data_IF_477465733111
#
_entry.id   IF_477465733111
#
_cell.length_a   1.000
_cell.length_b   1.000
_cell.length_c   1.000
_cell.angle_alpha   90.00
_cell.angle_beta   90.00
_cell.angle_gamma   90.00
#
_symmetry.space_group_name_H-M   'P 1'
#
loop_
_entity.id
_entity.type
_entity.pdbx_description
1 polymer ?
#
# COMPACT_ATOMS: atom_id res chain seq x y z
N UNK A 1 -30.32 -35.29 0.52
CA UNK A 1 -28.99 -34.40 1.16
C UNK A 1 -28.29 -33.93 0.46
N UNK A 2 -28.59 -33.06 -0.08
CA UNK A 2 -27.43 -31.88 -0.93
C UNK A 2 -27.40 -30.66 -0.32
N UNK A 3 -26.45 -30.72 0.10
CA UNK A 3 -26.02 -28.94 0.58
C UNK A 3 -25.06 -28.37 0.87
N UNK A 4 -24.52 -27.71 -0.24
CA UNK A 4 -23.82 -26.88 -0.45
C UNK A 4 -22.22 -26.62 -0.06
N UNK A 5 -21.56 -27.45 -0.70
CA UNK A 5 -19.81 -27.30 -1.02
C UNK A 5 -19.81 -25.88 -1.96
N UNK A 6 -20.31 -24.76 -1.29
CA UNK A 6 -19.70 -23.45 -1.99
C UNK A 6 -18.42 -23.36 -1.97
N UNK A 7 -17.61 -23.99 -3.13
CA UNK A 7 -16.72 -23.75 -3.46
C UNK A 7 -16.09 -22.24 -3.53
N UNK A 8 -15.27 -21.39 -2.51
CA UNK A 8 -15.32 -20.27 -3.20
C UNK A 8 -14.19 -20.24 -4.66
N UNK A 9 -14.41 -20.57 -5.31
CA UNK A 9 -13.59 -20.01 -6.46
C UNK A 9 -13.20 -18.79 -6.51
N UNK A 10 -11.63 -18.92 -6.12
CA UNK A 10 -10.76 -17.95 -5.97
C UNK A 10 -10.54 -17.57 -7.63
N UNK A 11 -10.64 -15.60 -7.23
CA UNK A 11 -10.20 -15.30 -8.84
C UNK A 11 -9.28 -15.67 -9.76
N UNK A 12 -9.02 -15.29 -10.94
CA UNK A 12 -8.45 -15.99 -11.85
C UNK A 12 -7.31 -14.90 -12.11
N UNK A 13 -5.61 -15.14 -12.64
CA UNK A 13 -4.64 -14.35 -12.93
C UNK A 13 -5.14 -12.76 -13.47
N UNK A 14 -6.14 -13.74 -14.31
CA UNK A 14 -6.68 -12.21 -15.45
C UNK A 14 -7.44 -10.74 -14.75
N UNK A 15 -8.47 -12.18 -14.10
CA UNK A 15 -9.43 -11.10 -13.14
C UNK A 15 -8.85 -10.25 -12.29
N UNK A 16 -7.73 -10.65 -11.29
CA UNK A 16 -6.87 -10.03 -10.43
C UNK A 16 -6.31 -8.99 -10.66
N UNK A 17 -5.16 -9.08 -12.32
CA UNK A 17 -4.96 -8.19 -12.70
C UNK A 17 -5.67 -7.25 -13.27
N UNK A 18 -6.59 -7.53 -13.89
CA UNK A 18 -8.31 -5.73 -14.29
C UNK A 18 -8.06 -5.57 -12.77
N UNK A 19 -8.76 -5.96 -11.65
CA UNK A 19 -8.51 -5.48 -10.79
C UNK A 19 -7.67 -4.54 -10.11
N UNK A 20 -6.48 -4.80 -10.07
CA UNK A 20 -5.04 -4.14 -10.12
C UNK A 20 -5.30 -2.86 -10.87
N UNK A 21 -4.89 -3.35 -12.37
CA UNK A 21 -5.03 -2.18 -13.06
C UNK A 21 -6.38 -1.18 -12.70
N UNK A 22 -7.53 -1.30 -12.72
CA UNK A 22 -8.70 -0.98 -12.04
C UNK A 22 -8.42 0.22 -10.86
N UNK A 23 -7.45 -0.09 -10.12
CA UNK A 23 -7.53 0.41 -9.05
C UNK A 23 -6.36 0.95 -8.74
N UNK A 24 -5.01 1.16 -9.78
CA UNK A 24 -4.19 1.52 -9.68
C UNK A 24 -4.43 2.82 -10.83
N UNK A 25 -5.49 2.74 -11.56
CA UNK A 25 -5.90 4.20 -12.80
C UNK A 25 -6.79 4.88 -12.31
N UNK A 26 -7.28 4.67 -10.38
CA UNK A 26 -7.50 5.62 -9.34
C UNK A 26 -6.45 6.46 -9.02
N UNK A 27 -5.49 6.46 -8.91
CA UNK A 27 -3.91 7.14 -8.41
C UNK A 27 -3.61 8.08 -9.84
N UNK A 28 -3.53 9.40 -9.65
CA UNK A 28 -3.11 10.04 -10.01
C UNK A 28 -1.68 10.04 -10.69
N UNK A 29 -0.93 9.65 -9.02
CA UNK A 29 0.20 9.80 -9.75
C UNK A 29 0.78 8.60 -8.89
N UNK A 30 2.23 8.02 -9.50
CA UNK A 30 2.62 6.59 -8.71
C UNK A 30 4.40 7.08 -9.39
N UNK A 31 4.87 6.87 -7.67
CA UNK A 31 5.98 7.33 -7.70
C UNK A 31 6.73 6.34 -6.96
N UNK A 32 7.64 5.62 -7.56
CA UNK A 32 8.73 4.79 -7.32
C UNK A 32 9.79 5.39 -6.78
N UNK A 33 10.59 4.59 -5.12
CA UNK A 33 11.86 4.82 -4.81
C UNK A 33 12.46 3.54 -4.61
N UNK A 34 13.67 3.55 -5.86
CA UNK A 34 14.15 2.59 -5.55
C UNK A 34 15.90 2.81 -5.56
N UNK A 35 16.64 1.92 -4.88
CA UNK A 35 18.11 1.91 -5.25
C UNK A 35 18.79 0.68 -5.83
N UNK A 36 19.85 0.54 -5.77
CA UNK A 36 21.04 -0.49 -5.88
C UNK A 36 21.38 -0.97 -4.93
N UNK A 37 21.27 -0.63 -3.45
CA UNK A 37 22.12 -0.44 -2.38
C UNK A 37 21.87 -0.71 -1.17
N UNK A 38 21.44 -1.59 -0.31
CA UNK A 38 21.19 -1.37 1.08
C UNK A 38 21.54 -0.15 1.64
N UNK A 39 21.03 0.26 2.79
CA UNK A 39 21.33 1.04 3.77
C UNK A 39 21.60 2.57 3.22
N UNK A 40 21.05 2.94 2.07
CA UNK A 40 21.13 4.28 1.63
C UNK A 40 19.70 5.20 1.57
N UNK A 41 18.84 5.20 2.43
CA UNK A 41 17.52 5.90 3.27
C UNK A 41 16.62 6.03 2.49
N UNK A 42 16.64 4.74 1.28
CA UNK A 42 14.88 4.95 0.72
C UNK A 42 13.79 5.01 1.32
N UNK A 43 13.63 4.53 2.25
CA UNK A 43 12.57 3.93 2.89
C UNK A 43 12.59 5.86 3.80
N UNK A 44 13.14 5.88 4.20
CA UNK A 44 13.53 7.40 5.17
C UNK A 44 13.17 8.53 3.99
N UNK A 45 13.78 8.73 2.63
CA UNK A 45 12.86 9.56 1.94
C UNK A 45 11.47 9.45 1.49
N UNK A 46 11.20 7.95 0.97
CA UNK A 46 9.72 7.38 0.70
C UNK A 46 8.46 8.16 2.19
N UNK A 47 9.12 8.24 3.10
CA UNK A 47 8.19 8.19 4.56
C UNK A 47 8.33 9.76 4.58
N UNK A 48 9.28 10.28 4.45
CA UNK A 48 9.33 12.11 4.22
C UNK A 48 8.42 12.46 3.35
N UNK A 49 8.65 12.12 2.00
CA UNK A 49 7.95 12.76 0.87
C UNK A 49 6.35 12.62 0.87
N UNK A 50 5.88 10.97 1.39
CA UNK A 50 4.61 10.98 1.63
C UNK A 50 3.71 11.59 2.90
N UNK A 51 4.67 12.11 3.79
CA UNK A 51 4.13 12.58 5.04
C UNK A 51 4.29 14.25 4.30
N UNK A 52 5.07 14.50 3.68
CA UNK A 52 4.99 16.05 3.11
C UNK A 52 4.15 16.17 2.20
N UNK A 53 3.41 15.27 1.49
CA UNK A 53 2.15 15.61 0.74
C UNK A 53 1.13 15.71 1.07
N UNK A 54 1.31 14.52 2.19
CA UNK A 54 0.14 14.61 3.16
C UNK A 54 0.07 15.94 3.82
N UNK A 55 0.90 16.33 4.33
CA UNK A 55 0.63 17.27 4.62
C UNK A 55 -0.04 18.70 3.84
N UNK A 56 -0.31 18.74 2.95
CA UNK A 56 -0.51 19.96 2.05
C UNK A 56 -1.76 19.51 1.24
N UNK A 57 -2.46 18.44 2.03
CA UNK A 57 -3.70 17.88 1.70
C UNK A 57 -3.86 17.70 1.19
N UNK A 58 -3.03 16.25 0.57
CA UNK A 58 -3.05 15.58 -0.78
C UNK A 58 -3.80 14.21 -0.48
N UNK A 59 -4.47 13.41 -0.74
CA UNK A 59 -4.27 12.26 -0.73
C UNK A 59 -3.30 11.18 -1.38
N UNK A 60 -2.70 10.76 0.26
CA UNK A 60 -1.38 10.24 -0.03
C UNK A 60 -1.42 8.39 0.29
N UNK A 61 -1.11 7.49 -0.66
CA UNK A 61 -1.24 5.76 -0.35
C UNK A 61 0.58 5.54 -0.19
N UNK A 62 1.16 4.89 1.01
CA UNK A 62 2.04 4.14 0.84
C UNK A 62 2.50 3.17 0.98
N UNK A 63 2.86 2.44 -0.04
CA UNK A 63 3.56 1.16 -0.25
C UNK A 63 4.60 0.69 0.24
N UNK A 64 4.98 -0.25 1.16
CA UNK A 64 6.67 -0.98 1.13
C UNK A 64 6.15 -2.15 0.41
N UNK A 65 7.34 -2.20 -0.53
CA UNK A 65 7.74 -3.66 -1.25
C UNK A 65 8.86 -4.33 -0.59
N UNK A 66 9.62 -4.08 0.43
CA UNK A 66 10.79 -4.98 0.65
C UNK A 66 9.94 -6.38 1.90
N UNK A 67 9.95 -6.87 1.35
CA UNK A 67 9.48 -8.18 2.05
C UNK A 67 10.53 -8.92 3.11
N UNK A 68 11.58 -8.33 2.75
CA UNK A 68 12.92 -8.87 3.90
C UNK A 68 13.10 -7.73 5.21
N UNK A 69 12.62 -6.93 5.36
CA UNK A 69 12.41 -5.76 6.61
C UNK A 69 11.54 -4.79 6.32
N UNK A 70 10.24 -4.59 6.04
CA UNK A 70 9.57 -3.70 6.36
C UNK A 70 9.50 -2.77 7.29
N UNK A 71 9.93 -1.62 6.82
CA UNK A 71 10.58 -0.36 7.82
C UNK A 71 9.31 0.35 8.19
N UNK A 72 8.39 0.89 7.10
CA UNK A 72 7.99 1.84 6.75
C UNK A 72 6.57 1.90 7.97
N UNK A 73 5.85 0.85 8.28
CA UNK A 73 5.09 0.91 9.59
C UNK A 73 5.67 1.48 10.60
N UNK A 74 6.88 1.24 11.03
CA UNK A 74 7.52 1.32 12.51
C UNK A 74 7.73 2.52 12.27
N UNK A 75 8.55 3.16 11.21
CA UNK A 75 8.67 4.74 10.90
C UNK A 75 7.76 5.35 11.49
N UNK A 76 6.33 5.31 10.74
CA UNK A 76 5.05 6.01 10.81
C UNK A 76 4.54 5.66 11.98
N UNK A 77 5.33 4.91 12.78
CA UNK A 77 4.45 4.77 14.08
C UNK A 77 3.04 3.88 14.48
N UNK A 78 3.03 3.09 13.11
CA UNK A 78 2.38 2.19 12.73
C UNK A 78 2.49 0.60 13.69
N UNK A 79 1.72 0.14 14.53
CA UNK A 79 1.45 -1.23 15.22
C UNK A 79 1.10 -2.33 13.65
N UNK A 80 1.58 -3.83 13.92
CA UNK A 80 0.99 -4.39 13.16
C UNK A 80 -0.67 -4.80 13.76
N UNK A 81 -1.13 -4.68 14.99
CA UNK A 81 -2.40 -4.73 14.92
C UNK A 81 -3.22 -3.48 15.07
N UNK A 82 -3.09 -2.13 14.08
CA UNK A 82 -3.66 -1.52 13.81
C UNK A 82 -4.36 -1.80 12.38
N UNK A 83 -5.84 -2.39 12.46
CA UNK A 83 -6.71 -2.28 11.60
C UNK A 83 -6.21 -0.99 10.41
N UNK A 84 -6.75 -0.92 8.86
CA UNK A 84 -6.82 -0.09 8.40
C UNK A 84 -7.05 1.42 8.91
N UNK A 85 -6.77 2.25 9.31
CA UNK A 85 -6.82 3.39 9.37
C UNK A 85 -6.99 4.07 8.34
N UNK A 86 -8.00 4.08 8.07
CA UNK A 86 -8.78 5.36 7.33
C UNK A 86 -8.53 6.65 7.77
N UNK A 87 -7.60 7.33 8.01
CA UNK A 87 -7.63 8.78 8.44
C UNK A 87 -9.05 9.40 7.63
N UNK A 88 -9.54 9.18 8.03
CA UNK A 88 -11.08 10.23 7.37
C UNK A 88 -10.55 11.58 8.41
N UNK A 89 -10.18 12.17 7.31
CA UNK A 89 -9.47 13.66 7.97
C UNK A 89 -8.42 14.81 7.42
N UNK A 90 -9.38 14.60 6.10
CA UNK A 90 -8.29 15.95 5.88
C UNK A 90 -9.97 16.53 4.80
N UNK A 91 -9.88 18.26 5.04
CA UNK A 91 -11.11 18.52 4.27
C UNK A 91 -10.85 18.29 2.87
#
# INVERSE_FOLDING_TARGET
MEQKSEEKKGLTNEQRMELIKSNMEKIRHKIAIISGKGGVGKSTVAVNLAMKLASTGSAVGLLDIDITGPNVAKMIGVSPELKPLYILGFP
#
